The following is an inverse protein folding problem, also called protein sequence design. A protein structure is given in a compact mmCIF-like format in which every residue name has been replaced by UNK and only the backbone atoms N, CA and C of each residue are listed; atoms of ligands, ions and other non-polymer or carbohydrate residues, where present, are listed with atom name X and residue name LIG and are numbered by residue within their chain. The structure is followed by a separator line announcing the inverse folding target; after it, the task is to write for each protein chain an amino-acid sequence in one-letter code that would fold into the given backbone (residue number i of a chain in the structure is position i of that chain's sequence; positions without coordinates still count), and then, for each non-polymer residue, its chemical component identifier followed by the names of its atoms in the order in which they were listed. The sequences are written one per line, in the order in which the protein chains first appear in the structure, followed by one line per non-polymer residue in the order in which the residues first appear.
data_IF_458101250935
#
_entry.id   IF_458101250935
#
_cell.length_a   1.000
_cell.length_b   1.000
_cell.length_c   1.000
_cell.angle_alpha   90.00
_cell.angle_beta   90.00
_cell.angle_gamma   90.00
#
_symmetry.space_group_name_H-M   'P 1'
#
loop_
_entity.id
_entity.type
_entity.pdbx_description
1 polymer ?
#
# COMPACT_ATOMS: atom_id res chain seq x y z
N UNK A 1 10.71 -0.49 -13.76
CA UNK A 1 10.48 -0.67 -12.62
C UNK A 1 10.69 -0.36 -11.13
N UNK A 2 9.67 -0.08 -10.03
CA UNK A 2 9.74 0.92 -8.78
C UNK A 2 9.66 -0.28 -8.00
N UNK A 3 10.44 -0.15 -6.51
CA UNK A 3 10.26 -1.16 -5.29
C UNK A 3 8.86 -0.67 -4.81
N UNK A 4 8.39 -1.65 -4.20
CA UNK A 4 7.47 -1.72 -3.64
C UNK A 4 6.85 -2.51 -2.51
N UNK A 5 6.85 -1.66 -1.12
CA UNK A 5 7.52 -2.76 -0.08
C UNK A 5 5.83 -3.33 0.20
N UNK A 6 5.84 -4.26 1.15
CA UNK A 6 4.98 -4.94 1.62
C UNK A 6 3.39 -4.50 2.49
N UNK A 7 4.04 -3.44 3.00
CA UNK A 7 3.63 -2.57 3.46
C UNK A 7 2.39 -1.55 3.01
N UNK A 8 2.64 -1.59 1.77
CA UNK A 8 1.62 -0.71 0.74
C UNK A 8 0.39 -1.47 0.55
N UNK A 9 0.78 -3.02 0.33
CA UNK A 9 -0.64 -3.68 0.21
C UNK A 9 -1.35 -4.09 1.30
N UNK A 10 -0.86 -3.93 2.76
CA UNK A 10 -1.55 -4.42 3.94
C UNK A 10 -2.27 -2.81 4.01
N UNK A 11 -1.78 -1.78 4.10
CA UNK A 11 -2.40 -0.17 4.17
C UNK A 11 -3.51 -0.15 3.08
N UNK A 12 -3.54 -0.61 2.06
CA UNK A 12 -4.18 -0.50 0.67
C UNK A 12 -5.29 -1.55 1.12
N UNK A 13 -5.61 -2.64 1.57
CA UNK A 13 -6.25 -3.67 1.38
C UNK A 13 -7.40 -4.09 3.00
N UNK A 14 -6.22 -3.44 3.46
CA UNK A 14 -6.60 -4.24 5.27
C UNK A 14 -7.87 -3.08 5.68
N UNK A 15 -9.02 -3.61 5.91
CA UNK A 15 -9.76 -2.88 6.68
C UNK A 15 -9.77 -2.25 8.25
N UNK A 16 -10.01 -1.23 7.96
CA UNK A 16 -9.67 -0.55 9.87
C UNK A 16 -10.65 -0.83 10.83
N UNK A 17 -10.05 -1.57 12.06
CA UNK A 17 -10.73 -1.87 12.60
C UNK A 17 -12.12 -0.79 13.83
N UNK A 18 -10.69 0.46 13.39
CA UNK A 18 -10.83 1.65 14.39
C UNK A 18 -11.20 2.90 13.52
N UNK A 19 -11.69 4.36 13.99
CA UNK A 19 -11.35 5.51 13.57
C UNK A 19 -9.72 5.10 13.25
N UNK A 20 -9.87 5.95 12.30
CA UNK A 20 -8.00 6.61 11.43
C UNK A 20 -8.08 7.71 11.88
N UNK A 21 -6.81 8.26 12.10
CA UNK A 21 -6.78 9.53 12.14
C UNK A 21 -5.89 9.75 11.26
N UNK A 22 -6.09 11.41 10.58
CA UNK A 22 -5.80 12.15 9.19
C UNK A 22 -4.69 11.79 8.78
N UNK A 23 -3.49 11.65 9.82
CA UNK A 23 -2.71 11.24 8.92
C UNK A 23 -2.67 9.68 8.28
N UNK A 24 -3.30 8.87 8.81
CA UNK A 24 -3.56 7.09 8.52
C UNK A 24 -4.08 6.93 7.51
N UNK A 25 -4.79 8.08 7.29
CA UNK A 25 -6.23 8.35 6.04
C UNK A 25 -5.49 8.58 5.16
N UNK A 26 -4.55 9.17 5.19
CA UNK A 26 -3.77 9.96 4.51
C UNK A 26 -2.54 8.84 3.89
N UNK A 27 -1.86 7.67 4.65
CA UNK A 27 -1.41 6.82 4.31
C UNK A 27 -1.65 5.94 3.43
N UNK A 28 -3.54 5.33 3.75
CA UNK A 28 -4.13 4.84 3.41
C UNK A 28 -4.39 5.37 1.98
N UNK A 29 -5.14 6.15 1.39
CA UNK A 29 -4.95 7.02 0.22
C UNK A 29 -3.72 6.71 -0.29
N UNK A 30 -2.83 6.69 -0.20
CA UNK A 30 -1.72 6.52 -0.72
C UNK A 30 -1.36 5.57 -1.66
N UNK A 31 -1.13 4.51 -0.32
CA UNK A 31 -1.24 3.47 -0.44
C UNK A 31 -2.39 3.06 -1.70
N UNK A 32 -3.64 3.25 -1.70
CA UNK A 32 -4.51 2.79 -2.77
C UNK A 32 -3.80 3.14 -4.39
N UNK A 33 -3.59 4.43 -3.76
CA UNK A 33 -2.88 5.12 -5.53
C UNK A 33 -1.75 4.38 -6.17
N UNK A 34 -1.09 3.74 -5.20
CA UNK A 34 0.44 3.39 -5.74
C UNK A 34 -0.61 1.92 -6.04
N UNK A 35 -1.17 0.99 -5.26
CA UNK A 35 -1.59 -0.51 -5.88
C UNK A 35 -2.55 -0.25 -7.00
N UNK A 36 -3.32 0.73 -6.94
CA UNK A 36 -4.12 1.20 -8.50
C UNK A 36 -3.56 1.55 -9.18
N UNK A 37 -2.54 2.00 -9.55
CA UNK A 37 -1.46 2.06 -10.95
C UNK A 37 -0.67 1.11 -10.74
N UNK A 38 -0.05 -0.19 -10.31
CA UNK A 38 0.28 -0.87 -10.75
C UNK A 38 -0.95 -2.27 -10.91
N UNK A 39 -2.01 -2.00 -10.66
CA UNK A 39 -3.26 -2.64 -11.33
C UNK A 39 -3.32 -2.41 -12.74
N UNK A 40 -3.26 -1.24 -13.19
CA UNK A 40 -3.17 -0.38 -14.49
C UNK A 40 -2.56 -0.70 -15.28
N UNK A 41 -0.95 -1.88 -15.22
CA UNK A 41 0.06 -2.23 -15.26
C UNK A 41 1.34 -1.36 -15.48
N UNK A 42 1.04 -0.76 -14.22
CA UNK A 42 2.78 -0.09 -13.86
C UNK A 42 3.60 -1.34 -13.05
N UNK A 43 4.73 -1.52 -13.50
CA UNK A 43 5.75 -2.55 -13.32
C UNK A 43 6.12 -2.22 -11.90
N UNK A 44 6.10 -3.05 -10.77
CA UNK A 44 6.67 -2.96 -9.57
C UNK A 44 7.89 -4.22 -9.31
N UNK A 45 8.45 -3.97 -8.57
CA UNK A 45 9.50 -5.48 -7.71
C UNK A 45 8.79 -5.12 -6.38
N UNK A 46 8.59 -6.50 -6.00
CA UNK A 46 8.63 -6.35 -4.00
C UNK A 46 9.60 -7.68 -3.34
N UNK A 47 9.86 -7.55 -2.41
CA UNK A 47 10.35 -8.56 -1.64
C UNK A 47 8.95 -9.82 -1.36
N UNK A 48 9.70 -10.78 -1.59
CA UNK A 48 9.04 -12.23 -0.87
C UNK A 48 9.06 -12.47 0.49
N UNK A 49 9.77 -12.04 1.24
CA UNK A 49 10.14 -11.85 2.58
C UNK A 49 10.40 -10.23 2.93
N UNK A 50 8.63 -10.20 4.10
CA UNK A 50 8.26 -8.37 4.63
C UNK A 50 9.69 -8.68 5.83
N UNK A 51 10.06 -7.57 6.34
CA UNK A 51 10.91 -7.56 7.78
C UNK A 51 10.53 -6.45 7.87
N UNK A 52 9.56 -6.59 8.88
CA UNK A 52 9.19 -5.64 9.87
C UNK A 52 10.15 -4.91 11.36
#
# INVERSE_FOLDING_TARGET
MRFVDANVFIYAILAPRRSLSDKELEIKRRAKTILARINEGEEALTTVVHLS
#
